data_IF_950086793578
#
_entry.id   IF_950086793578
#
_cell.length_a   1.000
_cell.length_b   1.000
_cell.length_c   1.000
_cell.angle_alpha   90.00
_cell.angle_beta   90.00
_cell.angle_gamma   90.00
#
_symmetry.space_group_name_H-M   'P 1'
#
loop_
_entity.id
_entity.type
_entity.pdbx_description
1 polymer ?
#
# COMPACT_ATOMS: atom_id res chain seq x y z
N UNK A 1 15.39 -12.41 -0.48
CA UNK A 1 15.03 -13.14 -0.28
C UNK A 1 14.42 -14.01 -1.28
N UNK A 2 15.29 -15.51 -1.71
CA UNK A 2 14.80 -15.79 -3.35
C UNK A 2 14.39 -17.00 -3.12
N UNK A 3 13.45 -17.39 -2.28
CA UNK A 3 12.59 -18.49 -1.66
C UNK A 3 11.91 -18.08 -0.92
N UNK A 4 10.27 -18.42 -0.81
CA UNK A 4 9.44 -18.00 0.23
C UNK A 4 7.83 -18.54 -0.39
N UNK A 5 7.50 -19.25 0.57
CA UNK A 5 6.32 -20.08 0.64
C UNK A 5 4.89 -19.10 0.09
N UNK A 6 3.73 -19.81 -0.85
CA UNK A 6 3.04 -18.89 -1.86
C UNK A 6 1.60 -20.22 -1.73
N UNK A 7 0.37 -19.51 -1.75
CA UNK A 7 -0.67 -20.25 -1.73
C UNK A 7 -1.16 -20.18 -3.11
N UNK A 8 -1.21 -21.37 -3.45
CA UNK A 8 -1.42 -21.71 -4.78
C UNK A 8 -2.79 -21.80 -5.47
N UNK A 9 -3.55 -20.92 -6.10
CA UNK A 9 -4.40 -20.38 -7.27
C UNK A 9 -4.60 -20.42 -8.08
N UNK A 10 -5.18 -21.84 -8.86
CA UNK A 10 -5.65 -22.33 -9.82
C UNK A 10 -6.11 -21.36 -11.03
N UNK A 11 -5.53 -20.93 -12.37
CA UNK A 11 -5.89 -20.27 -13.35
C UNK A 11 -6.01 -20.50 -14.56
N UNK A 12 -6.50 -19.88 -15.58
CA UNK A 12 -6.55 -20.41 -16.75
C UNK A 12 -4.76 -20.20 -17.58
N UNK A 13 -4.61 -20.04 -18.65
CA UNK A 13 -3.22 -20.20 -19.54
C UNK A 13 -1.84 -20.65 -18.61
N UNK A 14 -1.07 -20.88 -19.52
CA UNK A 14 0.78 -21.44 -19.06
C UNK A 14 1.38 -20.77 -18.30
N UNK A 15 1.35 -20.03 -17.76
CA UNK A 15 2.59 -18.56 -17.16
C UNK A 15 2.04 -19.12 -15.30
N UNK A 16 3.35 -18.69 -14.89
CA UNK A 16 3.33 -18.38 -13.48
C UNK A 16 2.65 -17.21 -13.09
N UNK A 17 1.83 -16.37 -11.96
CA UNK A 17 1.33 -15.17 -11.73
C UNK A 17 1.44 -15.10 -10.22
N UNK A 18 2.35 -14.29 -9.95
CA UNK A 18 2.24 -13.75 -8.92
C UNK A 18 1.80 -11.64 -8.73
N UNK A 19 2.03 -11.86 -6.92
CA UNK A 19 1.76 -9.99 -7.04
C UNK A 19 2.79 -9.26 -7.18
N UNK A 20 2.73 -8.22 -7.69
CA UNK A 20 3.94 -6.83 -7.90
C UNK A 20 4.41 -6.62 -7.02
N UNK A 21 4.30 -6.51 -5.71
CA UNK A 21 4.92 -6.22 -4.79
C UNK A 21 5.87 -7.68 -4.18
N UNK A 22 5.71 -8.46 -4.62
CA UNK A 22 6.83 -9.71 -4.84
C UNK A 22 7.51 -9.81 -5.55
N UNK A 23 8.18 -8.76 -6.42
CA UNK A 23 8.84 -8.91 -7.49
C UNK A 23 10.08 -8.33 -7.02
N UNK A 24 9.95 -7.07 -5.89
CA UNK A 24 11.71 -6.92 -5.30
C UNK A 24 11.92 -7.86 -4.38
N UNK A 25 11.83 -8.93 -3.90
CA UNK A 25 12.03 -9.84 -3.32
C UNK A 25 13.19 -11.03 -4.05
N UNK A 26 11.94 -10.96 -5.26
CA UNK A 26 12.82 -11.85 -6.31
C UNK A 26 13.81 -11.55 -6.95
N UNK A 27 13.57 -10.47 -7.45
CA UNK A 27 14.45 -9.45 -8.71
C UNK A 27 13.93 -9.46 -10.02
N UNK A 28 12.18 -9.99 -9.85
CA UNK A 28 11.86 -10.22 -11.04
C UNK A 28 11.35 -8.93 -11.66
N UNK A 29 10.98 -8.91 -13.20
CA UNK A 29 10.82 -8.02 -14.18
C UNK A 29 9.45 -8.43 -15.07
N UNK A 30 9.39 -9.69 -15.36
CA UNK A 30 8.53 -10.21 -16.26
C UNK A 30 8.79 -9.80 -17.70
N UNK A 31 10.07 -10.07 -17.98
CA UNK A 31 10.91 -9.26 -19.46
C UNK A 31 11.04 -10.89 -20.55
N UNK A 32 10.91 -12.15 -19.63
CA UNK A 32 11.16 -13.18 -20.07
C UNK A 32 11.71 -14.10 -18.81
N UNK A 33 11.78 -13.71 -17.71
CA UNK A 33 11.89 -14.54 -16.30
C UNK A 33 11.05 -16.03 -15.93
N UNK A 34 11.46 -16.96 -16.26
CA UNK A 34 11.37 -18.10 -15.87
C UNK A 34 11.89 -18.53 -13.86
N UNK A 35 10.91 -19.04 -13.29
CA UNK A 35 10.83 -19.42 -11.95
C UNK A 35 10.48 -21.13 -11.61
N UNK A 36 11.09 -21.51 -10.85
CA UNK A 36 10.91 -22.73 -10.29
C UNK A 36 10.12 -22.96 -9.24
N UNK A 37 9.16 -23.87 -9.39
CA UNK A 37 8.18 -24.66 -7.93
C UNK A 37 8.42 -25.73 -7.26
N UNK A 38 8.70 -25.78 -5.73
CA UNK A 38 8.72 -26.81 -5.58
C UNK A 38 7.69 -27.04 -4.64
N UNK A 39 6.72 -28.73 -5.10
CA UNK A 39 5.71 -28.60 -3.94
C UNK A 39 5.81 -30.00 -2.49
N UNK A 40 5.73 -29.11 -1.70
CA UNK A 40 6.25 -30.01 -0.22
C UNK A 40 5.48 -31.65 -0.23
N UNK A 41 5.80 -32.36 -0.26
CA UNK A 41 5.33 -33.92 -0.04
C UNK A 41 4.52 -34.16 1.35
N UNK A 42 5.19 -33.70 2.45
CA UNK A 42 5.16 -33.95 4.21
C UNK A 42 4.10 -33.27 4.55
N UNK A 43 2.75 -33.32 5.45
CA UNK A 43 2.01 -32.50 5.86
C UNK A 43 3.17 -31.90 6.93
N UNK A 44 4.52 -32.18 7.20
CA UNK A 44 4.94 -31.26 8.73
C UNK A 44 6.04 -30.36 7.48
N UNK A 45 6.87 -31.37 6.49
CA UNK A 45 7.20 -30.05 5.65
C UNK A 45 6.15 -28.46 5.09
N UNK A 46 4.82 -29.01 4.99
CA UNK A 46 4.09 -28.24 4.52
C UNK A 46 3.43 -26.97 5.50
N UNK A 47 3.80 -27.35 6.69
CA UNK A 47 3.16 -26.91 8.15
C UNK A 47 4.37 -26.09 8.35
N UNK A 48 5.93 -26.33 8.36
CA UNK A 48 6.98 -25.86 7.94
C UNK A 48 6.90 -24.33 7.32
N UNK A 49 6.90 -24.62 5.86
CA UNK A 49 6.59 -23.33 4.80
C UNK A 49 5.10 -22.74 5.17
N UNK A 50 4.68 -23.43 5.79
CA UNK A 50 3.10 -22.07 6.11
C UNK A 50 3.26 -21.47 7.27
N UNK A 51 4.16 -21.98 8.29
CA UNK A 51 4.28 -21.04 9.61
C UNK A 51 5.73 -20.42 9.45
N UNK A 52 6.17 -20.74 8.21
CA UNK A 52 8.12 -19.96 8.57
C UNK A 52 8.26 -19.24 7.69
N UNK A 53 8.10 -20.10 6.47
CA UNK A 53 8.72 -19.41 5.19
C UNK A 53 7.67 -18.89 4.16
N UNK A 54 6.41 -18.77 4.73
CA UNK A 54 5.17 -18.12 4.10
C UNK A 54 5.37 -16.58 3.61
N UNK A 55 5.29 -15.65 2.55
CA UNK A 55 5.44 -14.62 2.07
C UNK A 55 4.74 -13.45 2.92
N UNK A 56 3.86 -13.13 3.70
CA UNK A 56 3.55 -12.15 4.76
C UNK A 56 4.35 -12.36 5.87
N UNK A 57 5.23 -13.48 6.25
CA UNK A 57 6.03 -13.58 7.27
C UNK A 57 7.96 -13.01 6.91
N UNK A 58 7.39 -12.98 5.80
CA UNK A 58 9.04 -12.37 5.09
C UNK A 58 8.76 -11.27 4.59
N UNK A 59 7.95 -10.44 5.12
CA UNK A 59 8.14 -8.58 4.54
C UNK A 59 9.09 -8.16 5.11
N UNK A 60 9.59 -8.09 6.43
CA UNK A 60 10.57 -7.84 6.96
C UNK A 60 11.69 -8.71 6.71
N UNK A 61 12.94 -7.84 6.45
CA UNK A 61 14.43 -8.72 6.22
C UNK A 61 15.39 -8.57 7.64
N UNK A 62 15.54 -9.44 8.30
CA UNK A 62 16.92 -9.16 9.26
C UNK A 62 18.02 -8.82 8.88
N UNK A 63 18.66 -8.59 7.64
CA UNK A 63 19.43 -8.15 6.75
C UNK A 63 19.59 -6.64 7.39
N UNK A 64 18.49 -5.65 6.95
CA UNK A 64 18.71 -4.42 7.70
C UNK A 64 17.57 -3.77 7.86
N UNK A 65 17.00 -4.87 8.85
CA UNK A 65 15.41 -4.83 9.38
C UNK A 65 14.88 -3.65 8.72
N UNK A 66 14.45 -3.77 7.84
CA UNK A 66 12.90 -2.91 6.75
C UNK A 66 12.82 -3.59 5.94
N UNK A 67 11.14 -3.21 5.72
CA UNK A 67 10.54 -4.09 4.64
C UNK A 67 11.19 -4.20 3.30
N UNK A 68 11.05 -5.72 2.83
CA UNK A 68 11.26 -5.60 1.23
C UNK A 68 10.78 -5.68 0.11
N UNK A 69 9.30 -5.85 0.70
CA UNK A 69 7.66 -5.36 -0.25
C UNK A 69 7.29 -4.30 0.09
N UNK A 70 7.14 -3.63 -0.62
CA UNK A 70 6.44 -1.99 -1.01
C UNK A 70 5.72 -2.28 -2.03
N UNK A 71 4.76 -1.19 -1.94
CA UNK A 71 4.02 -0.56 -3.14
C UNK A 71 4.80 -0.24 -4.19
N UNK A 72 5.18 -0.72 -5.54
CA UNK A 72 5.85 -0.02 -6.52
C UNK A 72 4.83 0.04 -8.25
N UNK A 73 5.93 0.35 -8.68
CA UNK A 73 5.31 1.32 -10.37
C UNK A 73 3.75 2.01 -10.46
N UNK A 74 3.06 1.08 -11.05
CA UNK A 74 1.95 2.06 -11.22
C UNK A 74 0.93 2.33 -10.23
N UNK A 75 0.97 1.43 -8.95
CA UNK A 75 0.04 1.40 -7.94
C UNK A 75 0.96 2.37 -6.96
N UNK A 76 2.19 2.43 -7.05
CA UNK A 76 3.27 4.03 -6.17
C UNK A 76 2.41 5.08 -6.63
N UNK A 77 2.58 5.44 -8.28
CA UNK A 77 2.36 6.34 -9.31
C UNK A 77 1.12 7.02 -8.83
N UNK A 78 0.27 6.21 -8.79
CA UNK A 78 -0.86 6.26 -8.95
C UNK A 78 -1.73 6.88 -7.32
N UNK A 79 -0.95 5.84 -5.84
CA UNK A 79 -1.16 6.42 -5.11
C UNK A 79 -0.68 8.34 -4.67
N UNK A 80 0.12 8.26 -5.26
CA UNK A 80 0.92 9.76 -5.31
C UNK A 80 -0.05 10.58 -5.82
N UNK A 81 -0.44 10.37 -7.40
CA UNK A 81 -1.67 11.30 -7.85
C UNK A 81 -3.13 11.15 -6.90
N UNK A 82 -3.67 10.07 -6.61
CA UNK A 82 -4.77 10.24 -5.26
C UNK A 82 -4.48 11.15 -4.54
N UNK A 83 -3.45 11.12 -3.69
CA UNK A 83 -3.66 11.51 -2.16
C UNK A 83 -3.11 12.75 -2.34
N UNK A 84 -3.36 13.82 -3.73
CA UNK A 84 -3.42 14.84 -3.57
C UNK A 84 -4.50 15.41 -2.97
N UNK A 85 -3.85 16.48 -2.79
CA UNK A 85 -4.88 17.82 -2.10
C UNK A 85 -6.19 18.27 -2.98
N UNK A 86 -6.03 18.10 -4.07
CA UNK A 86 -7.02 18.93 -5.08
C UNK A 86 -7.30 17.75 -5.59
N UNK A 87 -7.25 16.42 -5.26
CA UNK A 87 -8.33 15.21 -5.93
C UNK A 87 -10.08 14.76 -5.07
N UNK A 88 -10.48 15.02 -5.93
CA UNK A 88 -11.69 15.00 -5.43
C UNK A 88 -12.50 14.10 -6.09
N UNK A 89 -13.28 13.45 -5.30
CA UNK A 89 -13.83 11.97 -5.55
C UNK A 89 -15.69 11.88 -5.54
N UNK A 90 -16.55 11.61 -6.90
CA UNK A 90 -18.25 11.56 -6.77
C UNK A 90 -18.33 10.24 -5.93
N UNK A 91 -19.53 10.20 -5.76
CA UNK A 91 -19.91 9.31 -4.80
C UNK A 91 -20.34 7.96 -5.66
N UNK A 92 -20.19 8.14 -7.02
CA UNK A 92 -20.52 7.39 -8.28
C UNK A 92 -19.02 6.24 -7.78
N UNK A 93 -17.94 6.97 -8.31
CA UNK A 93 -16.58 6.73 -7.90
C UNK A 93 -16.16 5.82 -6.69
N UNK A 94 -16.40 6.63 -5.74
CA UNK A 94 -16.40 6.01 -4.46
C UNK A 94 -16.69 4.82 -3.92
N UNK A 95 -18.62 4.42 -4.41
CA UNK A 95 -19.05 3.47 -4.41
C UNK A 95 -18.28 2.33 -5.30
N UNK A 96 -18.00 2.27 -6.39
CA UNK A 96 -16.99 1.72 -6.99
C UNK A 96 -15.54 1.21 -6.59
N UNK A 97 -15.23 1.87 -5.78
CA UNK A 97 -13.74 1.83 -5.02
C UNK A 97 -14.03 0.84 -3.88
N UNK A 98 -14.95 1.00 -2.72
CA UNK A 98 -15.41 0.23 -1.74
C UNK A 98 -15.69 -0.59 -2.49
N UNK A 99 -16.08 -1.14 -3.54
CA UNK A 99 -16.46 -2.77 -3.99
C UNK A 99 -15.44 -3.34 -4.11
N UNK A 100 -13.87 -2.75 -4.06
CA UNK A 100 -12.93 -3.70 -4.00
C UNK A 100 -12.21 -3.67 -2.77
N UNK A 101 -12.54 -2.94 -1.67
CA UNK A 101 -12.09 -3.17 -0.15
C UNK A 101 -12.21 -4.09 0.36
N UNK A 102 -11.75 -5.26 0.80
CA UNK A 102 -12.68 -6.66 1.47
C UNK A 102 -12.82 -6.35 3.02
N UNK A 103 -12.37 -5.36 3.56
CA UNK A 103 -12.21 -5.49 4.75
C UNK A 103 -13.23 -3.88 5.09
N UNK A 104 -13.93 -3.52 3.81
CA UNK A 104 -14.91 -3.00 4.26
C UNK A 104 -16.11 -3.17 4.98
N UNK A 105 -16.65 -2.45 5.78
CA UNK A 105 -17.67 -2.59 6.77
C UNK A 105 -19.46 -2.36 6.59
N UNK A 106 -19.13 -2.21 5.30
CA UNK A 106 -20.53 -1.56 4.49
C UNK A 106 -21.03 -0.39 4.67
N UNK A 107 -20.25 0.83 5.31
CA UNK A 107 -20.77 2.19 5.52
C UNK A 107 -19.75 2.69 4.84
N UNK A 108 -20.47 3.94 4.11
CA UNK A 108 -20.48 5.11 3.24
C UNK A 108 -19.49 6.10 4.10
N UNK A 109 -18.21 6.55 4.36
CA UNK A 109 -18.17 7.67 5.49
C UNK A 109 -18.30 8.82 4.52
N UNK A 110 -18.92 10.00 5.50
CA UNK A 110 -19.29 11.22 5.46
C UNK A 110 -18.51 12.25 4.33
N UNK A 111 -18.92 12.45 3.17
CA UNK A 111 -17.75 13.14 2.51
C UNK A 111 -17.35 14.53 3.24
N UNK A 112 -16.30 14.97 2.25
CA UNK A 112 -15.48 15.95 3.23
C UNK A 112 -16.12 17.67 2.65
N UNK A 113 -16.93 17.21 1.64
CA UNK A 113 -17.41 17.91 0.87
C UNK A 113 -19.11 17.93 1.00
N UNK A 114 -19.74 18.56 1.32
CA UNK A 114 -21.46 17.92 1.68
C UNK A 114 -21.95 18.85 0.64
N UNK A 115 -21.80 20.64 0.17
CA UNK A 115 -22.33 21.33 -0.56
C UNK A 115 -21.24 21.94 -1.55
N UNK A 116 -21.62 22.33 -3.26
CA UNK A 116 -22.94 21.78 -3.30
C UNK A 116 -23.23 20.87 -3.98
N UNK A 117 -22.55 19.97 -3.80
CA UNK A 117 -22.36 18.64 -4.53
C UNK A 117 -21.48 17.88 -3.65
N UNK A 118 -22.10 16.40 -2.76
CA UNK A 118 -20.95 15.57 -2.05
C UNK A 118 -19.84 15.16 -3.04
N UNK A 119 -18.42 15.40 -2.33
CA UNK A 119 -17.09 14.96 -2.75
C UNK A 119 -16.11 14.83 -1.55
N UNK A 120 -15.39 13.25 -2.13
CA UNK A 120 -14.74 12.73 -0.78
C UNK A 120 -13.29 12.95 -1.21
N UNK A 121 -12.58 12.77 -0.59
CA UNK A 121 -11.03 13.35 -1.07
C UNK A 121 -10.33 12.08 -1.47
N UNK A 122 -9.32 11.83 -2.25
CA UNK A 122 -8.73 10.54 -2.20
C UNK A 122 -7.36 10.11 -0.95
N UNK A 123 -7.17 11.36 -0.11
CA UNK A 123 -6.57 10.87 0.96
C UNK A 123 -7.94 10.13 2.34
N UNK A 124 -8.90 10.80 2.41
CA UNK A 124 -10.19 10.51 2.84
C UNK A 124 -10.43 8.25 2.34
N UNK A 125 -10.14 8.40 0.94
CA UNK A 125 -10.84 6.85 0.82
C UNK A 125 -9.59 6.16 1.41
N UNK A 126 -8.24 6.45 0.98
CA UNK A 126 -7.06 6.03 1.72
C UNK A 126 -6.95 5.80 2.58
N UNK A 127 -7.16 6.42 3.99
CA UNK A 127 -7.73 6.10 5.34
C UNK A 127 -8.46 4.78 5.71
N UNK A 128 -9.56 4.13 4.76
CA UNK A 128 -10.29 3.11 4.94
C UNK A 128 -9.32 2.17 4.73
N UNK A 129 -7.90 1.86 3.94
CA UNK A 129 -7.47 1.12 3.52
C UNK A 129 -6.19 0.77 4.26
N UNK A 130 -6.20 1.79 5.41
CA UNK A 130 -5.21 1.61 6.59
C UNK A 130 -5.85 1.00 7.96
N UNK A 131 -4.81 -0.31 8.10
CA UNK A 131 -5.47 -1.14 8.89
C UNK A 131 -5.68 -0.72 10.42
N UNK A 132 -6.79 -0.73 11.78
CA UNK A 132 -6.61 -0.66 13.02
C UNK A 132 -6.23 0.85 13.45
N UNK A 133 -5.42 1.22 14.54
CA UNK A 133 -4.86 2.31 15.31
C UNK A 133 -3.41 2.34 14.85
N UNK A 134 -2.60 2.71 13.76
CA UNK A 134 -1.66 3.22 13.56
C UNK A 134 -0.85 4.60 13.04
N UNK A 135 -0.42 5.26 13.80
CA UNK A 135 0.56 6.42 13.93
C UNK A 135 2.01 6.84 13.17
N UNK A 136 2.12 7.45 12.43
CA UNK A 136 2.86 7.99 11.20
C UNK A 136 3.23 8.65 10.69
N UNK A 137 4.51 9.65 10.94
CA UNK A 137 5.04 10.90 10.45
C UNK A 137 5.77 10.77 9.69
N UNK A 138 5.94 11.12 8.44
CA UNK A 138 6.81 11.04 7.16
C UNK A 138 6.82 12.33 6.87
N UNK A 139 7.80 12.33 5.60
CA UNK A 139 7.58 13.44 4.31
C UNK A 139 7.90 12.91 2.89
N UNK A 140 6.98 13.91 2.64
CA UNK A 140 7.09 13.57 1.05
C UNK A 140 8.59 13.63 0.51
N UNK A 141 8.89 13.45 -0.68
CA UNK A 141 10.06 13.32 -1.42
C UNK A 141 11.19 14.88 -1.54
N UNK A 142 9.79 15.85 -1.45
CA UNK A 142 10.39 17.23 -1.93
C UNK A 142 9.46 18.27 -0.69
N UNK A 143 9.57 17.70 0.16
CA UNK A 143 9.31 18.45 1.70
C UNK A 143 10.27 19.32 1.73
N UNK A 144 10.08 20.72 2.03
CA UNK A 144 11.74 21.74 2.18
C UNK A 144 12.06 21.50 3.22
N UNK A 145 13.44 21.62 3.81
CA UNK A 145 14.17 21.54 4.49
C UNK A 145 13.75 22.61 5.97
N UNK A 146 13.59 24.26 5.29
CA UNK A 146 13.49 24.87 6.33
C UNK A 146 11.59 24.93 6.64
N UNK A 147 10.80 23.84 6.46
CA UNK A 147 8.98 24.10 6.28
C UNK A 147 8.89 23.37 7.94
N UNK A 148 10.36 22.76 8.44
CA UNK A 148 9.90 22.24 9.62
C UNK A 148 10.60 22.69 11.05
N UNK A 149 11.08 24.07 10.54
CA UNK A 149 11.27 25.16 11.49
C UNK A 149 10.86 26.74 11.03
N UNK A 150 9.42 26.38 10.36
CA UNK A 150 8.47 27.56 9.91
C UNK A 150 7.53 27.68 10.87
N UNK A 151 7.03 28.54 10.52
CA UNK A 151 5.25 28.71 11.20
C UNK A 151 4.09 27.98 10.49
N UNK A 152 4.84 27.08 9.34
CA UNK A 152 3.57 26.21 8.46
C UNK A 152 4.14 24.71 9.18
N UNK A 153 4.91 24.29 10.12
CA UNK A 153 5.50 23.64 9.68
C UNK A 153 4.31 22.23 10.46
N UNK A 154 3.28 22.66 10.85
CA UNK A 154 2.04 21.72 11.38
C UNK A 154 0.71 22.10 10.26
N UNK A 155 1.16 22.52 9.17
CA UNK A 155 0.00 22.62 8.04
C UNK A 155 0.70 23.03 7.01
N UNK A 156 1.38 22.52 6.46
CA UNK A 156 2.60 22.24 5.46
C UNK A 156 1.58 22.59 4.02
N UNK A 157 2.07 23.94 3.76
CA UNK A 157 1.49 24.40 2.31
C UNK A 157 1.82 23.86 0.90
N UNK A 158 2.65 23.18 0.93
CA UNK A 158 2.73 22.37 -0.20
C UNK A 158 2.14 20.52 -0.20
N UNK A 159 1.67 20.16 1.14
CA UNK A 159 0.80 18.74 1.68
C UNK A 159 2.22 17.87 1.07
N UNK A 160 3.12 18.35 2.19
CA UNK A 160 4.30 17.25 2.14
C UNK A 160 4.77 16.77 3.19
N UNK A 161 4.21 17.06 4.62
CA UNK A 161 3.77 16.35 5.69
C UNK A 161 3.18 15.26 5.83
N UNK A 162 3.52 14.15 5.69
CA UNK A 162 2.24 13.27 5.91
C UNK A 162 2.29 12.38 7.40
N UNK A 163 0.90 12.32 7.73
CA UNK A 163 0.89 12.26 9.41
C UNK A 163 -0.71 11.28 8.86
N UNK A 164 -0.10 10.13 9.42
CA UNK A 164 -1.60 8.98 10.21
C UNK A 164 -1.28 8.95 11.35
N UNK A 165 -2.61 9.30 11.61
CA UNK A 165 -3.00 9.65 13.01
C UNK A 165 -4.52 8.43 13.57
N UNK A 166 -3.94 7.58 14.42
CA UNK A 166 -5.26 6.74 15.20
C UNK A 166 -5.77 5.82 13.60
N UNK A 167 -5.28 5.56 12.36
CA UNK A 167 -5.30 4.60 11.23
C UNK A 167 -5.73 5.73 10.09
N UNK A 168 -6.04 7.08 10.32
CA UNK A 168 -6.29 8.03 9.65
C UNK A 168 -5.71 9.33 8.87
N UNK A 169 -5.24 8.87 7.75
CA UNK A 169 -4.70 9.62 6.92
C UNK A 169 -4.74 11.40 7.06
N UNK A 170 -4.09 12.09 8.02
CA UNK A 170 -4.68 13.46 8.01
C UNK A 170 -4.37 14.33 7.06
N UNK A 171 -2.75 14.23 6.33
CA UNK A 171 -2.46 14.99 5.44
C UNK A 171 -1.03 14.70 4.88
N UNK A 172 -0.98 15.37 3.90
CA UNK A 172 0.38 14.71 2.98
C UNK A 172 0.49 13.88 1.81
N UNK A 173 0.64 13.87 0.94
CA UNK A 173 0.96 13.22 -0.38
C UNK A 173 2.04 12.07 -0.55
N UNK A 174 1.20 10.76 -0.13
CA UNK A 174 2.48 9.79 0.14
C UNK A 174 3.06 9.08 -1.47
N UNK A 175 4.41 8.84 -0.74
CA UNK A 175 5.33 8.03 -2.14
C UNK A 175 6.56 7.43 -1.75
N UNK A 176 7.37 6.48 -2.15
CA UNK A 176 8.42 6.10 -1.77
C UNK A 176 8.55 6.09 -0.80
N UNK A 177 9.06 7.08 -0.38
CA UNK A 177 9.17 7.46 1.36
C UNK A 177 8.12 6.86 2.47
N UNK A 178 7.16 6.57 2.24
CA UNK A 178 5.81 6.29 3.02
C UNK A 178 5.40 4.80 2.25
N UNK A 179 5.58 4.11 1.48
CA UNK A 179 4.74 3.21 1.02
C UNK A 179 6.23 1.85 0.43
N UNK A 180 7.36 2.51 -0.03
CA UNK A 180 8.20 2.00 -0.43
C UNK A 180 8.83 1.01 0.86
#
# INVERSE_FOLDING_TARGET
MSMMGHRVKVLPWSTFRMNLSCTSPYNADFDGDEMNLHVPQSMETRAEVENIHITPRQIITPQANKPVMGIVQDTLTAVRKMTKRDVFLTKEQVMNLLMFLPTWDGKIPQPCILKPQPLWTGKQIFTLIIPGNVNMVRTHSTHPDEEDDGPYHLISPGDTKVIVEHGELLMGILCKKSLG
#
